data_IF_843800800095
#
_entry.id   IF_843800800095
#
_cell.length_a   1.000
_cell.length_b   1.000
_cell.length_c   1.000
_cell.angle_alpha   90.00
_cell.angle_beta   90.00
_cell.angle_gamma   90.00
#
_symmetry.space_group_name_H-M   'P 1'
#
loop_
_entity.id
_entity.type
_entity.pdbx_description
1 polymer ?
#
# COMPACT_ATOMS: atom_id res chain seq x y z
N UNK A 1 5.31 10.42 49.50
CA UNK A 1 3.91 10.83 48.32
C UNK A 1 3.71 9.85 48.29
N UNK A 2 3.12 8.35 48.94
CA UNK A 2 3.01 7.32 48.84
C UNK A 2 2.12 6.67 49.78
N UNK A 3 1.35 7.37 50.55
CA UNK A 3 -0.07 7.11 51.49
C UNK A 3 -1.63 7.70 50.76
N UNK A 4 -1.18 8.01 49.53
CA UNK A 4 -2.71 8.74 48.95
C UNK A 4 -3.34 7.71 48.04
N UNK A 5 -2.58 7.09 47.78
CA UNK A 5 -2.81 6.09 46.08
C UNK A 5 -3.25 4.79 46.56
N UNK A 6 -2.87 4.55 48.06
CA UNK A 6 -3.43 2.77 48.76
C UNK A 6 -5.12 3.13 49.09
N UNK A 7 -5.24 4.41 49.74
CA UNK A 7 -6.69 4.48 50.11
C UNK A 7 -8.32 4.42 49.12
N UNK A 8 -7.88 4.67 47.81
CA UNK A 8 -8.56 4.69 46.21
C UNK A 8 -8.89 3.50 46.11
N UNK A 9 -8.31 2.35 46.60
CA UNK A 9 -8.35 0.93 45.63
C UNK A 9 -8.86 0.06 46.75
N UNK A 10 -9.18 0.39 47.76
CA UNK A 10 -9.79 0.23 48.93
C UNK A 10 -11.83 0.46 49.13
N UNK A 11 -12.26 1.45 48.32
CA UNK A 11 -13.48 2.23 48.62
C UNK A 11 -14.13 1.45 47.36
N UNK A 12 -13.64 0.76 46.08
CA UNK A 12 -14.51 0.34 45.01
C UNK A 12 -14.80 -1.14 45.25
N UNK A 13 -14.04 -1.89 46.56
CA UNK A 13 -14.72 -3.45 46.94
C UNK A 13 -15.47 -3.36 47.62
N UNK A 14 -16.34 -2.53 48.73
CA UNK A 14 -17.55 -2.56 49.52
C UNK A 14 -18.56 -1.93 49.23
N UNK A 15 -18.86 -1.72 47.92
CA UNK A 15 -20.42 -1.38 47.67
C UNK A 15 -20.74 -1.60 46.36
N UNK A 16 -21.03 -3.29 46.53
CA UNK A 16 -22.24 -3.47 45.63
C UNK A 16 -22.51 -5.02 45.60
N UNK A 17 -23.72 -5.44 46.71
CA UNK A 17 -23.96 -6.70 47.44
C UNK A 17 -24.84 -7.09 45.64
N UNK A 18 -25.06 -8.11 45.31
CA UNK A 18 -25.62 -9.09 44.42
C UNK A 18 -26.30 -8.04 43.52
N UNK A 19 -25.44 -7.55 42.38
CA UNK A 19 -25.76 -7.31 41.03
C UNK A 19 -25.47 -8.53 40.26
N UNK A 20 -26.31 -9.77 40.32
CA UNK A 20 -25.76 -10.22 38.65
C UNK A 20 -26.50 -10.16 38.19
N UNK A 21 -25.68 -9.55 37.04
CA UNK A 21 -26.15 -8.49 35.89
C UNK A 21 -25.85 -10.30 35.03
N UNK A 22 -26.59 -10.81 34.51
CA UNK A 22 -26.43 -12.16 33.79
C UNK A 22 -26.95 -11.11 32.24
N UNK A 23 -25.36 -11.01 31.57
CA UNK A 23 -25.93 -10.62 30.39
C UNK A 23 -26.20 -11.48 29.86
N UNK A 24 -27.71 -11.12 29.40
CA UNK A 24 -28.28 -11.79 28.41
C UNK A 24 -27.54 -12.11 27.13
N UNK A 25 -26.31 -12.64 26.71
CA UNK A 25 -25.70 -12.67 25.31
C UNK A 25 -26.84 -12.80 24.69
N UNK A 26 -27.24 -11.90 24.09
CA UNK A 26 -28.12 -11.98 22.42
C UNK A 26 -27.32 -12.72 21.58
N UNK A 27 -27.44 -14.26 21.53
CA UNK A 27 -26.59 -14.92 20.81
C UNK A 27 -27.30 -14.76 19.17
N UNK A 28 -27.03 -13.33 18.60
CA UNK A 28 -27.75 -12.79 17.79
C UNK A 28 -26.98 -13.36 16.44
N UNK A 29 -27.45 -14.30 15.46
CA UNK A 29 -26.92 -15.29 14.78
C UNK A 29 -27.24 -14.32 13.22
N UNK A 30 -26.17 -14.44 12.22
CA UNK A 30 -26.60 -13.84 10.77
C UNK A 30 -28.29 -14.49 10.08
N UNK A 31 -28.16 -15.77 10.75
CA UNK A 31 -29.84 -15.92 10.42
C UNK A 31 -30.78 -14.96 10.73
N UNK A 32 -30.24 -14.30 11.86
CA UNK A 32 -31.81 -13.17 12.31
C UNK A 32 -31.70 -11.71 11.81
N UNK A 33 -30.41 -11.37 11.37
CA UNK A 33 -30.01 -10.49 9.89
C UNK A 33 -30.63 -10.89 8.58
N UNK A 34 -31.34 -12.02 8.31
CA UNK A 34 -31.89 -12.27 7.01
C UNK A 34 -31.01 -13.14 6.10
N UNK A 35 -29.82 -13.48 6.66
CA UNK A 35 -29.08 -14.27 5.76
C UNK A 35 -29.19 -15.64 5.78
N UNK A 36 -29.27 -15.89 4.21
CA UNK A 36 -29.95 -17.65 4.53
C UNK A 36 -28.51 -18.81 4.63
N UNK A 37 -29.27 -20.03 5.43
CA UNK A 37 -28.28 -20.80 6.02
C UNK A 37 -27.28 -21.26 4.60
N UNK A 38 -27.84 -21.30 3.18
CA UNK A 38 -26.75 -21.42 2.37
C UNK A 38 -25.47 -20.30 1.89
N UNK A 39 -25.82 -18.97 2.31
CA UNK A 39 -24.90 -17.51 2.38
C UNK A 39 -24.30 -18.11 3.21
N UNK A 40 -24.61 -18.94 4.87
CA UNK A 40 -23.52 -19.13 6.15
C UNK A 40 -22.94 -20.29 5.50
N UNK A 41 -22.16 -21.15 4.60
CA UNK A 41 -22.05 -22.29 4.39
C UNK A 41 -20.65 -21.60 3.31
N UNK A 42 -20.05 -21.05 3.62
CA UNK A 42 -18.74 -20.38 2.81
C UNK A 42 -18.01 -21.68 2.83
N UNK A 43 -17.80 -22.50 1.03
CA UNK A 43 -16.83 -23.57 1.07
C UNK A 43 -15.31 -23.37 1.66
N UNK A 44 -14.95 -23.79 2.18
CA UNK A 44 -13.30 -23.53 2.93
C UNK A 44 -12.58 -23.63 2.06
N UNK A 45 -12.27 -24.03 0.77
CA UNK A 45 -11.70 -23.52 -0.42
C UNK A 45 -11.88 -22.33 -0.50
N UNK A 46 -12.80 -21.59 -0.99
CA UNK A 46 -13.33 -20.34 -1.41
C UNK A 46 -13.02 -19.38 -0.06
N UNK A 47 -13.20 -19.43 0.90
CA UNK A 47 -12.64 -18.91 2.07
C UNK A 47 -11.38 -18.91 2.30
N UNK A 48 -10.63 -20.06 2.20
CA UNK A 48 -8.67 -19.78 1.56
C UNK A 48 -8.80 -18.62 0.88
N UNK A 49 -8.94 -18.93 -0.13
CA UNK A 49 -8.65 -18.34 -1.65
C UNK A 49 -9.06 -16.73 -1.31
N UNK A 50 -9.87 -15.93 -0.75
CA UNK A 50 -10.23 -14.97 -0.21
C UNK A 50 -9.14 -14.47 0.49
N UNK A 51 -8.46 -15.48 1.48
CA UNK A 51 -7.61 -14.55 2.75
C UNK A 51 -6.36 -14.38 2.30
N UNK A 52 -6.26 -15.43 1.12
CA UNK A 52 -4.89 -15.68 0.21
C UNK A 52 -5.05 -14.03 -0.52
N UNK A 53 -5.74 -14.11 -1.06
CA UNK A 53 -6.14 -12.96 -2.16
C UNK A 53 -5.66 -11.05 -1.32
N UNK A 54 -6.57 -11.66 0.07
CA UNK A 54 -6.60 -10.48 1.11
C UNK A 54 -5.03 -10.14 0.92
N UNK A 55 -4.32 -11.09 1.98
CA UNK A 55 -2.67 -11.24 2.13
C UNK A 55 -2.17 -10.47 0.85
N UNK A 56 -2.24 -10.63 -0.22
CA UNK A 56 -1.27 -10.20 -1.40
C UNK A 56 -1.75 -9.31 -1.66
N UNK A 57 -2.63 -8.53 -1.79
CA UNK A 57 -3.25 -7.26 -2.03
C UNK A 57 -3.22 -6.31 -0.90
N UNK A 58 -2.90 -6.83 0.37
CA UNK A 58 -2.70 -5.91 1.47
C UNK A 58 -1.40 -5.39 1.57
N UNK A 59 -0.11 -6.50 1.16
CA UNK A 59 0.95 -6.17 0.74
C UNK A 59 1.38 -5.85 -0.11
N UNK A 60 0.34 -5.68 -1.59
CA UNK A 60 0.75 -4.83 -2.69
C UNK A 60 0.24 -3.43 -2.30
N UNK A 61 -0.27 -3.04 -1.77
CA UNK A 61 -0.78 -1.60 -0.99
C UNK A 61 0.12 -0.97 -0.15
N UNK A 62 1.29 -2.11 0.85
CA UNK A 62 1.83 -1.35 1.93
C UNK A 62 3.13 -1.27 1.13
N UNK A 63 3.43 -2.28 0.19
CA UNK A 63 4.79 -1.56 -0.53
C UNK A 63 4.66 -0.81 -1.28
N UNK A 64 3.65 -0.46 -2.07
CA UNK A 64 2.97 0.84 -2.75
C UNK A 64 3.20 2.02 -2.36
N UNK A 65 3.15 2.06 -1.18
CA UNK A 65 2.95 3.23 -0.45
C UNK A 65 5.00 3.88 -0.38
N UNK A 66 5.11 2.47 0.46
CA UNK A 66 6.63 2.61 0.50
C UNK A 66 7.08 2.97 -0.58
N UNK A 67 7.32 2.65 -1.75
CA UNK A 67 7.16 3.02 -3.36
C UNK A 67 7.29 4.43 -3.43
N UNK A 68 5.95 4.91 -3.48
CA UNK A 68 5.40 6.31 -3.46
C UNK A 68 6.20 7.52 -2.26
N UNK A 69 6.20 7.10 -1.17
CA UNK A 69 6.89 7.78 -0.20
C UNK A 69 8.58 7.71 -0.41
N UNK A 70 9.68 6.96 -0.77
CA UNK A 70 10.78 6.53 -1.23
C UNK A 70 10.69 7.55 -2.36
N UNK A 71 10.07 7.60 -3.57
CA UNK A 71 9.75 8.06 -5.07
C UNK A 71 9.91 9.59 -4.88
N UNK A 72 8.97 9.99 -3.89
CA UNK A 72 8.72 11.32 -3.62
C UNK A 72 9.98 11.72 -2.68
N UNK A 73 10.47 11.08 -2.13
CA UNK A 73 12.29 11.60 -1.08
C UNK A 73 13.42 11.75 -2.35
N UNK A 74 13.44 11.03 -3.16
CA UNK A 74 14.28 10.30 -4.11
C UNK A 74 14.12 12.24 -5.28
N UNK A 75 12.76 12.09 -5.55
CA UNK A 75 12.06 13.17 -6.34
C UNK A 75 13.22 14.93 -5.64
N UNK A 76 12.70 15.24 -4.07
CA UNK A 76 13.61 15.81 -3.57
C UNK A 76 14.91 16.40 -3.63
N UNK A 77 15.40 14.98 -3.27
CA UNK A 77 17.13 14.86 -3.12
C UNK A 77 17.34 15.35 -4.55
N UNK A 78 16.31 14.90 -5.78
CA UNK A 78 17.14 14.85 -6.72
C UNK A 78 17.77 16.95 -7.54
N UNK A 79 18.41 16.98 -8.37
CA UNK A 79 18.63 17.93 -8.58
C UNK A 79 20.09 18.29 -9.82
N UNK A 80 20.21 19.36 -10.57
CA UNK A 80 21.41 19.42 -11.43
C UNK A 80 22.84 19.92 -10.22
N UNK A 81 23.76 18.57 -10.73
CA UNK A 81 24.76 19.07 -10.21
C UNK A 81 25.70 18.19 -9.34
N UNK A 82 26.31 18.28 -7.84
CA UNK A 82 26.33 17.34 -7.07
C UNK A 82 25.41 16.55 -6.44
N UNK A 83 24.88 15.91 -6.79
CA UNK A 83 23.87 14.92 -6.08
C UNK A 83 23.91 14.18 -4.88
N UNK A 84 22.99 15.06 -3.43
CA UNK A 84 23.39 14.08 -2.41
C UNK A 84 23.33 12.71 -2.66
N UNK A 85 24.25 11.96 -1.94
CA UNK A 85 24.52 10.26 -2.17
C UNK A 85 22.62 9.68 -1.57
N UNK A 86 21.93 10.16 -1.16
CA UNK A 86 21.03 9.96 -0.52
C UNK A 86 19.75 9.41 -2.11
N UNK A 87 19.73 10.15 -3.07
CA UNK A 87 19.14 10.35 -3.90
C UNK A 87 19.09 8.57 -4.48
N UNK A 88 20.40 7.98 -5.10
CA UNK A 88 20.56 6.63 -5.73
C UNK A 88 19.79 5.82 -4.07
N UNK A 89 19.99 6.01 -3.27
CA UNK A 89 19.32 5.16 -2.30
C UNK A 89 17.85 5.05 -2.38
N UNK A 90 17.42 6.53 -2.31
CA UNK A 90 15.82 6.33 -2.31
C UNK A 90 15.18 5.95 -3.80
N UNK A 91 15.95 6.27 -4.47
CA UNK A 91 15.41 5.97 -5.89
C UNK A 91 15.62 4.15 -5.80
N UNK A 92 16.90 3.88 -5.55
CA UNK A 92 17.02 2.18 -5.18
C UNK A 92 15.88 1.65 -4.33
N UNK A 93 15.66 2.47 -3.19
CA UNK A 93 14.59 1.68 -2.58
C UNK A 93 12.69 1.92 -3.23
N UNK A 94 12.86 2.97 -3.98
CA UNK A 94 11.50 3.46 -4.44
C UNK A 94 11.00 2.39 -5.50
N UNK A 95 12.40 1.68 -6.04
CA UNK A 95 12.48 1.02 -7.91
C UNK A 95 11.67 -0.76 -6.98
N UNK A 96 12.50 -1.35 -5.71
CA UNK A 96 12.70 -2.42 -5.10
C UNK A 96 11.28 -2.52 -4.84
N UNK A 97 10.80 -1.62 -3.32
CA UNK A 97 9.58 -1.79 -3.13
C UNK A 97 8.54 -1.49 -3.92
N UNK A 98 8.75 -0.53 -5.28
CA UNK A 98 7.36 -0.95 -6.73
C UNK A 98 7.24 -2.37 -7.10
N UNK A 99 8.67 -3.12 -7.21
CA UNK A 99 8.86 -4.29 -7.83
C UNK A 99 8.19 -5.75 -6.71
N UNK A 100 8.48 -5.37 -5.50
CA UNK A 100 7.63 -6.05 -4.29
C UNK A 100 6.54 -5.86 -4.46
N UNK A 101 6.18 -4.46 -4.60
CA UNK A 101 4.28 -4.30 -4.99
C UNK A 101 3.84 -4.84 -6.12
N UNK A 102 4.92 -5.10 -7.09
CA UNK A 102 3.78 -5.70 -8.74
C UNK A 102 4.06 -6.96 -8.37
N UNK A 103 4.60 -7.55 -7.86
CA UNK A 103 5.06 -9.57 -7.78
C UNK A 103 3.87 -9.71 -6.90
N UNK A 104 3.52 -8.92 -5.50
CA UNK A 104 2.37 -9.13 -4.62
C UNK A 104 1.12 -8.96 -5.66
N UNK A 105 1.03 -8.09 -6.22
CA UNK A 105 0.08 -8.01 -6.88
C UNK A 105 -0.38 -9.25 -8.47
N UNK A 106 0.46 -9.96 -8.78
CA UNK A 106 0.70 -10.96 -9.63
C UNK A 106 0.27 -12.12 -8.66
N UNK A 107 0.81 -12.25 -7.44
CA UNK A 107 0.56 -12.92 -7.04
C UNK A 107 -0.62 -13.46 -6.39
N UNK A 108 -1.52 -12.94 -6.09
CA UNK A 108 -2.79 -12.68 -5.70
C UNK A 108 -3.99 -13.37 -6.72
N UNK A 109 -4.05 -14.62 -6.01
CA UNK A 109 -5.04 -15.46 -6.80
C UNK A 109 -6.81 -14.64 -7.12
N UNK A 110 -7.09 -15.17 -8.21
CA UNK A 110 -8.41 -14.44 -9.12
C UNK A 110 -9.56 -15.27 -8.36
N UNK A 111 -10.72 -14.23 -7.81
CA UNK A 111 -11.55 -14.96 -7.22
C UNK A 111 -12.99 -15.79 -8.31
N UNK A 112 -12.76 -15.19 -9.65
CA UNK A 112 -13.62 -15.65 -10.52
C UNK A 112 -13.53 -14.51 -11.88
N UNK A 113 -13.15 -14.93 -12.92
CA UNK A 113 -12.49 -13.84 -14.21
C UNK A 113 -13.65 -13.63 -15.00
N UNK A 114 -14.92 -14.46 -14.69
CA UNK A 114 -16.00 -14.08 -15.67
C UNK A 114 -17.37 -13.02 -14.86
N UNK A 115 -16.76 -12.55 -14.03
CA UNK A 115 -17.86 -11.69 -13.07
C UNK A 115 -17.06 -10.36 -12.38
N UNK A 116 -15.58 -10.46 -12.80
CA UNK A 116 -14.53 -9.41 -11.93
C UNK A 116 -14.29 -8.50 -13.36
N UNK A 117 -15.46 -7.35 -12.78
CA UNK A 117 -15.50 -6.26 -13.98
C UNK A 117 -14.89 -5.04 -12.88
N UNK A 118 -13.46 -4.96 -13.16
CA UNK A 118 -12.76 -3.49 -12.89
C UNK A 118 -13.42 -2.40 -13.01
N UNK A 119 -14.01 -1.79 -11.90
CA UNK A 119 -14.69 -0.64 -12.10
C UNK A 119 -14.27 0.26 -11.24
N UNK A 120 -14.83 1.71 -11.23
CA UNK A 120 -14.18 3.06 -10.51
C UNK A 120 -12.48 3.01 -10.33
N UNK A 121 -12.10 3.80 -9.29
CA UNK A 121 -11.04 3.65 -9.11
C UNK A 121 -10.00 2.55 -9.31
N UNK A 122 -10.21 1.29 -9.07
CA UNK A 122 -9.50 0.01 -9.34
C UNK A 122 -9.34 -0.05 -11.16
N UNK A 123 -10.40 0.77 -12.12
CA UNK A 123 -10.29 0.82 -13.49
C UNK A 123 -8.84 1.88 -13.55
N UNK A 124 -9.09 3.12 -13.06
CA UNK A 124 -8.22 3.82 -13.09
C UNK A 124 -6.54 3.46 -12.80
N UNK A 125 -6.62 2.83 -11.00
CA UNK A 125 -5.59 2.39 -11.00
C UNK A 125 -5.03 1.48 -12.43
N UNK A 126 -5.54 0.45 -12.80
CA UNK A 126 -4.99 -0.31 -14.02
C UNK A 126 -4.70 0.52 -15.51
N UNK A 127 -5.29 1.56 -16.13
CA UNK A 127 -4.85 2.29 -16.48
C UNK A 127 -3.40 3.27 -16.44
N UNK A 128 -3.75 3.53 -15.20
CA UNK A 128 -2.23 4.39 -14.60
C UNK A 128 -1.21 3.58 -14.44
N UNK A 129 -1.60 2.18 -14.15
CA UNK A 129 -0.50 1.35 -14.48
C UNK A 129 0.51 0.91 -15.69
N UNK A 130 -0.27 2.01 -17.27
CA UNK A 130 0.40 1.76 -17.74
C UNK A 130 1.47 3.08 -18.51
N UNK A 131 1.24 3.89 -17.32
CA UNK A 131 2.21 4.90 -17.16
C UNK A 131 2.97 4.08 -16.48
N UNK A 132 2.90 4.48 -14.50
CA UNK A 132 3.85 4.22 -14.11
C UNK A 132 4.93 2.65 -13.83
N UNK A 133 4.27 1.61 -14.77
CA UNK A 133 5.13 0.72 -14.92
C UNK A 133 6.20 0.43 -15.92
N UNK A 134 5.81 1.49 -17.09
CA UNK A 134 7.48 1.57 -18.29
C UNK A 134 7.95 2.68 -17.48
N UNK A 135 7.46 3.94 -16.94
CA UNK A 135 8.47 4.68 -16.02
C UNK A 135 8.92 4.16 -15.17
N UNK A 136 8.63 3.10 -13.95
CA UNK A 136 9.67 2.68 -12.87
C UNK A 136 10.94 2.08 -13.60
N UNK A 137 10.61 1.35 -14.91
CA UNK A 137 11.53 0.72 -15.79
C UNK A 137 12.91 1.52 -16.46
N UNK A 138 12.24 3.10 -17.10
CA UNK A 138 13.49 3.50 -17.68
C UNK A 138 13.62 4.53 -17.06
N UNK A 139 13.22 5.15 -15.78
CA UNK A 139 13.79 6.46 -15.16
C UNK A 139 14.76 5.93 -14.80
N UNK A 140 15.18 4.66 -13.53
CA UNK A 140 16.67 4.75 -12.65
C UNK A 140 17.07 4.02 -13.95
N UNK A 141 17.46 3.98 -15.64
CA UNK A 141 18.15 3.50 -16.73
C UNK A 141 18.62 4.57 -17.31
N UNK A 142 17.71 5.86 -16.98
CA UNK A 142 18.05 7.09 -17.93
C UNK A 142 18.68 8.01 -16.41
N UNK A 143 18.80 7.64 -14.99
CA UNK A 143 19.40 8.43 -13.80
C UNK A 143 20.83 7.87 -14.39
N UNK A 144 20.92 6.08 -14.40
CA UNK A 144 22.27 5.90 -14.43
C UNK A 144 22.80 6.30 -15.68
N UNK A 145 22.36 6.02 -16.68
CA UNK A 145 22.96 7.26 -17.96
C UNK A 145 24.14 8.27 -17.48
N UNK A 146 22.61 9.54 -16.53
CA UNK A 146 22.94 10.77 -16.43
C UNK A 146 24.05 10.76 -15.76
N UNK A 147 24.27 9.78 -14.43
CA UNK A 147 25.08 9.85 -13.32
C UNK A 147 26.89 9.36 -13.89
N UNK A 148 26.79 8.33 -14.85
CA UNK A 148 27.54 8.08 -15.78
C UNK A 148 28.10 9.36 -16.82
N UNK A 149 27.55 9.97 -17.25
CA UNK A 149 27.87 11.40 -18.21
C UNK A 149 28.42 12.53 -17.15
N UNK A 150 28.14 12.82 -15.93
CA UNK A 150 28.07 13.55 -15.40
C UNK A 150 29.75 13.12 -14.83
N UNK A 151 30.21 12.49 -14.13
CA UNK A 151 31.01 11.78 -13.71
C UNK A 151 32.58 11.64 -14.25
N UNK A 152 32.02 11.87 -16.23
CA UNK A 152 33.03 12.06 -16.96
C UNK A 152 33.16 12.92 -17.32
N UNK A 153 32.59 14.06 -16.86
CA UNK A 153 32.41 15.65 -17.41
C UNK A 153 31.61 15.87 -18.40
N UNK A 154 30.82 14.60 -19.15
CA UNK A 154 30.31 15.07 -20.26
C UNK A 154 28.63 15.82 -19.88
N UNK A 155 28.29 16.66 -21.00
CA UNK A 155 27.19 17.22 -21.11
C UNK A 155 25.93 15.88 -21.09
N UNK A 156 25.22 16.75 -21.18
CA UNK A 156 23.66 15.59 -20.50
C UNK A 156 22.67 15.71 -22.59
N UNK A 157 23.15 15.18 -23.67
CA UNK A 157 22.59 15.86 -24.79
C UNK A 157 21.21 14.73 -25.42
N UNK A 158 21.60 13.35 -24.64
CA UNK A 158 20.42 12.38 -25.25
C UNK A 158 19.60 12.18 -24.33
N UNK A 159 18.69 10.40 -24.53
CA UNK A 159 17.79 10.24 -23.61
C UNK A 159 18.18 10.72 -22.02
N UNK A 160 19.11 10.85 -21.32
CA UNK A 160 19.77 10.69 -19.91
C UNK A 160 18.69 11.74 -19.58
N UNK A 161 19.22 13.26 -20.39
CA UNK A 161 18.33 14.28 -19.96
C UNK A 161 16.68 14.24 -19.45
N UNK A 162 15.98 13.68 -19.68
CA UNK A 162 14.37 13.26 -19.78
C UNK A 162 14.62 12.66 -18.55
N UNK A 163 15.45 12.07 -17.84
CA UNK A 163 15.56 11.20 -16.62
C UNK A 163 14.29 12.12 -15.37
N UNK A 164 14.69 13.17 -14.82
CA UNK A 164 13.84 14.41 -13.91
C UNK A 164 12.17 13.80 -14.53
N UNK A 165 12.11 14.17 -16.18
CA UNK A 165 10.42 14.27 -16.83
C UNK A 165 10.08 13.34 -16.69
N UNK A 166 10.90 12.03 -16.74
CA UNK A 166 10.00 10.33 -17.11
C UNK A 166 10.08 10.07 -15.62
N UNK A 167 10.84 10.57 -14.19
CA UNK A 167 10.59 10.36 -12.91
C UNK A 167 9.24 11.34 -12.43
N UNK A 168 9.43 12.49 -13.49
CA UNK A 168 8.25 13.36 -12.51
C UNK A 168 6.78 12.92 -12.62
N UNK A 169 6.56 12.19 -14.16
CA UNK A 169 5.23 11.30 -14.78
C UNK A 169 5.16 10.72 -14.07
N UNK A 170 6.39 9.57 -13.77
CA UNK A 170 5.98 8.39 -13.50
C UNK A 170 5.61 8.33 -11.75
N UNK A 171 6.53 9.19 -11.00
CA UNK A 171 5.76 9.54 -9.79
C UNK A 171 4.16 10.22 -9.65
N UNK A 172 4.11 10.72 -10.39
CA UNK A 172 2.56 11.36 -10.46
C UNK A 172 1.17 10.48 -10.76
N UNK A 173 2.32 9.46 -11.86
CA UNK A 173 1.27 8.46 -11.95
C UNK A 173 0.81 7.30 -11.03
N UNK A 174 2.01 6.90 -10.46
CA UNK A 174 1.86 6.46 -9.27
C UNK A 174 1.81 6.69 -8.10
N UNK A 175 1.93 8.19 -8.12
CA UNK A 175 0.64 8.76 -6.53
C UNK A 175 -0.99 9.27 -7.07
N UNK A 176 -1.31 9.08 -8.31
CA UNK A 176 -2.62 9.53 -8.68
C UNK A 176 -3.20 7.66 -8.48
N UNK A 177 -2.37 7.04 -9.09
CA UNK A 177 -2.92 5.60 -8.77
C UNK A 177 -2.78 5.15 -7.61
N UNK A 178 -2.61 5.73 -6.30
CA UNK A 178 -2.80 5.03 -5.28
C UNK A 178 -3.76 5.92 -4.53
N UNK A 179 -3.96 7.25 -4.90
CA UNK A 179 -5.20 7.88 -4.80
C UNK A 179 -6.65 7.31 -4.88
N UNK A 180 -6.45 6.76 -6.52
CA UNK A 180 -7.85 6.16 -7.10
C UNK A 180 -8.42 5.02 -6.50
N UNK A 181 -7.45 4.60 -5.58
CA UNK A 181 -8.03 2.97 -4.46
C UNK A 181 -8.29 3.11 -3.16
N UNK A 182 -7.70 4.48 -2.50
CA UNK A 182 -8.06 4.74 -1.55
C UNK A 182 -9.56 5.76 -0.97
N UNK A 183 -10.31 6.19 -2.10
CA UNK A 183 -11.61 6.27 -1.86
C UNK A 183 -13.08 5.15 -2.41
N UNK A 184 -12.87 4.95 -2.76
CA UNK A 184 -13.24 3.09 -2.64
C UNK A 184 -13.96 2.69 -1.95
N UNK A 185 -15.15 3.24 -0.78
CA UNK A 185 -15.52 2.10 -0.13
C UNK A 185 -16.98 1.14 -0.35
#
# INVERSE_FOLDING_TARGET
MFKILTTLILVCAAITPNYCLAEEELDLKLTDLGFTKEALNPSTELQQKLEDRRFYLKQHQIWGLVSVGAMTLALFSGGEGNLPPEHPYLAGLAFTSYAAAAYTAWKAPEIDEKNEKHTGGTAWHRRLAWIHFPGMIAAPILGYMAAKKMEKGEKLDGPEKYHKDVAGVTAAALGIAMLTVSFEF
#
